data_IF_020379151369
#
_entry.id   IF_020379151369
#
_cell.length_a   1.000
_cell.length_b   1.000
_cell.length_c   1.000
_cell.angle_alpha   90.00
_cell.angle_beta   90.00
_cell.angle_gamma   90.00
#
_symmetry.space_group_name_H-M   'P 1'
#
loop_
_entity.id
_entity.type
_entity.pdbx_description
1 polymer ?
#
# COMPACT_ATOMS: atom_id res chain seq x y z
N UNK A 1 17.82 -15.35 -12.35
CA UNK A 1 19.21 -15.32 -13.42
C UNK A 1 20.08 -16.37 -13.21
N UNK A 2 20.90 -15.97 -12.15
CA UNK A 2 22.02 -16.49 -11.80
C UNK A 2 22.46 -18.26 -12.33
N UNK A 3 21.50 -18.91 -12.50
CA UNK A 3 21.30 -20.23 -12.84
C UNK A 3 20.93 -20.55 -13.84
N UNK A 4 20.98 -19.70 -15.43
CA UNK A 4 20.20 -20.10 -16.13
C UNK A 4 18.93 -20.00 -16.29
N UNK A 5 18.36 -19.96 -15.11
CA UNK A 5 16.74 -20.05 -15.23
C UNK A 5 15.89 -18.86 -15.15
N UNK A 6 15.98 -17.89 -16.11
CA UNK A 6 15.51 -16.89 -15.81
C UNK A 6 14.07 -16.44 -16.39
N UNK A 7 13.96 -17.45 -17.29
CA UNK A 7 12.54 -17.55 -18.39
C UNK A 7 11.70 -18.38 -17.68
N UNK A 8 12.18 -19.75 -16.60
CA UNK A 8 11.36 -20.36 -15.70
C UNK A 8 10.90 -19.39 -14.70
N UNK A 9 11.54 -18.90 -14.12
CA UNK A 9 11.23 -17.93 -13.16
C UNK A 9 10.22 -16.87 -13.74
N UNK A 10 10.63 -16.45 -15.09
CA UNK A 10 9.58 -15.28 -15.03
C UNK A 10 8.55 -15.72 -15.50
N UNK A 11 8.39 -16.91 -16.25
CA UNK A 11 6.89 -17.76 -16.50
C UNK A 11 6.25 -18.54 -14.87
N UNK A 12 7.15 -18.48 -14.14
CA UNK A 12 6.43 -19.29 -12.90
C UNK A 12 5.68 -18.03 -12.27
N UNK A 13 6.78 -16.79 -12.37
CA UNK A 13 6.24 -15.98 -11.93
C UNK A 13 4.74 -15.25 -12.38
N UNK A 14 4.88 -15.08 -14.19
CA UNK A 14 3.54 -14.65 -14.83
C UNK A 14 2.48 -15.35 -14.09
N UNK A 15 2.30 -16.53 -14.18
CA UNK A 15 1.47 -17.58 -14.01
C UNK A 15 0.90 -17.43 -12.82
N UNK A 16 1.77 -17.23 -11.86
CA UNK A 16 0.98 -17.03 -10.38
C UNK A 16 0.69 -15.74 -10.19
N UNK A 17 1.29 -14.85 -10.11
CA UNK A 17 0.74 -13.26 -10.35
C UNK A 17 -0.59 -13.55 -10.91
N UNK A 18 -1.37 -14.61 -12.10
CA UNK A 18 -2.44 -14.04 -12.74
C UNK A 18 -2.97 -15.21 -11.84
N UNK A 19 -2.86 -16.53 -11.67
CA UNK A 19 -3.65 -17.47 -10.05
C UNK A 19 -3.92 -16.13 -8.90
N UNK A 20 -2.50 -15.46 -8.58
CA UNK A 20 -3.22 -14.73 -7.40
C UNK A 20 -3.98 -13.25 -7.67
N UNK A 21 -3.97 -13.03 -9.02
CA UNK A 21 -4.80 -11.55 -9.39
C UNK A 21 -6.66 -12.66 -9.35
N UNK A 22 -6.63 -13.61 -10.06
CA UNK A 22 -7.99 -14.42 -9.95
C UNK A 22 -8.57 -14.52 -8.69
N UNK A 23 -7.42 -15.86 -8.36
CA UNK A 23 -8.28 -15.92 -6.55
C UNK A 23 -8.39 -14.60 -5.93
N UNK A 24 -7.72 -13.72 -6.18
CA UNK A 24 -7.89 -12.34 -5.10
C UNK A 24 -9.20 -11.52 -5.86
N UNK A 25 -9.55 -11.76 -6.65
CA UNK A 25 -11.02 -10.59 -7.65
C UNK A 25 -11.95 -11.77 -7.19
N UNK A 26 -12.12 -13.18 -7.22
CA UNK A 26 -12.93 -13.97 -6.52
C UNK A 26 -13.20 -13.49 -5.01
N UNK A 27 -12.23 -13.61 -3.84
CA UNK A 27 -12.47 -13.20 -2.71
C UNK A 27 -12.99 -11.72 -2.53
N UNK A 28 -12.48 -11.18 -3.27
CA UNK A 28 -12.86 -9.22 -3.63
C UNK A 28 -14.01 -9.52 -3.79
N UNK A 29 -15.17 -10.36 -4.88
CA UNK A 29 -16.04 -10.26 -5.16
C UNK A 29 -17.19 -10.68 -3.93
N UNK A 30 -16.80 -11.99 -3.11
CA UNK A 30 -16.97 -12.12 -2.45
C UNK A 30 -17.23 -11.61 -0.78
N UNK A 31 -16.10 -10.95 -0.44
CA UNK A 31 -16.26 -10.53 0.80
C UNK A 31 -17.11 -8.76 0.54
N UNK A 32 -16.41 -8.03 -0.42
CA UNK A 32 -17.28 -6.64 -0.72
C UNK A 32 -18.41 -6.30 -0.12
N UNK A 33 -19.59 -7.70 -0.33
CA UNK A 33 -20.61 -6.92 -0.06
C UNK A 33 -21.02 -7.08 1.50
N UNK A 34 -20.23 -8.26 1.99
CA UNK A 34 -20.71 -8.38 3.44
C UNK A 34 -19.77 -7.46 4.22
N UNK A 35 -18.49 -6.86 3.77
CA UNK A 35 -17.82 -5.83 4.63
C UNK A 35 -18.64 -4.58 4.36
N UNK A 36 -19.07 -4.13 3.27
CA UNK A 36 -20.14 -2.67 3.12
C UNK A 36 -21.20 -2.64 4.20
N UNK A 37 -21.94 -4.28 4.19
CA UNK A 37 -23.13 -4.22 4.66
C UNK A 37 -23.07 -4.21 6.26
N UNK A 38 -21.83 -4.74 6.92
CA UNK A 38 -20.99 -4.41 8.24
C UNK A 38 -20.97 -2.77 8.22
N UNK A 39 -20.09 -2.52 7.13
CA UNK A 39 -19.48 -0.65 7.27
C UNK A 39 -20.71 0.06 7.23
N UNK A 40 -21.88 -0.03 7.21
CA UNK A 40 -22.49 0.46 7.45
C UNK A 40 -23.63 0.58 8.59
N UNK A 41 -23.14 -0.30 9.81
CA UNK A 41 -23.08 -0.19 11.27
C UNK A 41 -22.14 0.38 11.99
N UNK A 42 -21.16 0.77 11.13
CA UNK A 42 -19.76 1.40 11.89
C UNK A 42 -20.61 3.09 12.16
N UNK A 43 -20.18 3.35 13.57
CA UNK A 43 -19.87 4.36 14.12
C UNK A 43 -18.85 5.58 13.93
N UNK A 44 -18.51 6.38 14.80
CA UNK A 44 -17.61 7.29 14.86
C UNK A 44 -16.07 6.54 15.41
N UNK A 45 -16.63 5.76 15.94
CA UNK A 45 -15.55 5.27 17.30
C UNK A 45 -15.16 4.13 16.52
N UNK A 46 -15.59 3.56 15.72
CA UNK A 46 -15.20 2.35 14.86
C UNK A 46 -14.22 2.89 13.39
N UNK A 47 -14.97 3.78 13.12
CA UNK A 47 -13.73 4.19 11.82
C UNK A 47 -12.45 5.18 12.81
N UNK A 48 -12.77 5.83 13.92
CA UNK A 48 -11.42 5.87 14.62
C UNK A 48 -10.41 4.59 14.68
N UNK A 49 -10.79 4.05 15.71
CA UNK A 49 -10.07 2.73 15.85
C UNK A 49 -9.51 1.62 14.97
N UNK A 50 -10.44 1.93 13.50
CA UNK A 50 -9.75 1.20 12.16
C UNK A 50 -8.61 2.04 11.47
N UNK A 51 -9.01 3.32 11.70
CA UNK A 51 -7.71 4.27 11.29
C UNK A 51 -6.14 4.32 12.40
N UNK A 52 -6.60 3.62 13.94
CA UNK A 52 -5.77 3.52 14.68
C UNK A 52 -5.04 1.96 14.34
N UNK A 53 -6.05 1.42 13.59
CA UNK A 53 -5.40 0.01 13.49
C UNK A 53 -4.24 -0.09 12.48
N UNK A 54 -4.80 1.29 11.00
CA UNK A 54 -3.97 1.00 9.64
C UNK A 54 -2.74 2.06 10.43
N UNK A 55 -2.61 2.81 11.12
CA UNK A 55 -1.15 3.20 11.90
C UNK A 55 -0.27 2.48 12.45
N UNK A 56 -1.13 1.30 13.07
CA UNK A 56 -0.54 0.01 14.15
C UNK A 56 -0.06 -0.92 12.96
N UNK A 57 -0.30 -1.17 11.58
CA UNK A 57 -0.32 -2.24 10.58
C UNK A 57 1.40 -1.51 10.09
N UNK A 58 1.33 -0.24 10.16
CA UNK A 58 3.04 -0.04 9.74
C UNK A 58 3.64 0.05 10.66
N UNK A 59 3.41 0.09 11.90
CA UNK A 59 4.86 0.12 12.85
C UNK A 59 4.95 -1.78 13.45
N UNK A 60 4.05 -2.34 13.02
CA UNK A 60 3.59 -3.91 13.04
C UNK A 60 4.47 -4.92 12.43
N UNK A 61 4.18 -4.41 10.32
CA UNK A 61 4.36 -5.28 9.74
C UNK A 61 5.12 -4.55 8.60
N UNK A 62 5.56 -3.26 8.91
CA UNK A 62 6.26 -2.36 7.64
C UNK A 62 7.82 -3.01 7.63
N UNK A 63 8.43 -3.54 8.45
CA UNK A 63 9.47 -4.42 8.41
C UNK A 63 10.91 -3.03 8.53
N UNK A 64 10.53 -1.92 8.66
CA UNK A 64 11.58 -0.71 8.45
C UNK A 64 11.47 -0.33 10.19
N UNK A 65 12.00 0.39 10.33
CA UNK A 65 12.60 0.98 11.91
C UNK A 65 11.48 2.02 12.42
N UNK A 66 11.26 0.97 13.65
CA UNK A 66 9.74 1.74 14.07
C UNK A 66 9.94 3.27 14.70
N UNK A 67 10.88 3.51 15.10
CA UNK A 67 11.10 4.79 15.37
C UNK A 67 10.86 6.07 14.26
N UNK A 68 11.38 5.81 13.16
CA UNK A 68 11.44 6.61 12.01
C UNK A 68 10.10 6.36 11.46
N UNK A 69 9.42 5.18 11.47
CA UNK A 69 8.11 5.19 10.74
C UNK A 69 6.70 5.76 12.14
N UNK A 70 7.08 5.86 13.39
CA UNK A 70 5.77 6.63 14.25
C UNK A 70 6.53 8.03 13.71
N UNK A 71 7.69 8.69 13.57
CA UNK A 71 8.11 9.75 13.08
C UNK A 71 7.23 10.59 11.78
N UNK A 72 7.57 9.36 10.51
CA UNK A 72 6.93 9.45 9.86
C UNK A 72 5.54 9.72 9.67
N UNK A 73 4.62 8.87 10.46
CA UNK A 73 3.35 8.98 10.88
C UNK A 73 2.88 10.53 11.01
N UNK A 74 3.49 10.37 12.71
CA UNK A 74 3.20 11.97 13.07
C UNK A 74 3.64 13.24 12.21
N UNK A 75 4.60 13.30 11.29
CA UNK A 75 5.05 14.30 10.54
C UNK A 75 3.68 14.35 9.41
N UNK A 76 2.98 12.99 8.77
CA UNK A 76 2.35 12.98 7.96
C UNK A 76 0.97 13.51 8.59
N UNK A 77 0.56 13.18 9.88
CA UNK A 77 -0.58 13.63 10.49
C UNK A 77 -0.45 15.52 11.06
N UNK A 78 0.77 15.91 11.06
CA UNK A 78 0.98 17.30 11.33
C UNK A 78 0.28 18.24 9.75
N UNK A 79 1.33 17.76 8.88
CA UNK A 79 0.75 18.37 7.71
C UNK A 79 -0.56 18.03 7.21
N UNK A 80 -1.16 17.12 7.28
CA UNK A 80 -2.48 16.45 7.44
C UNK A 80 -3.32 17.86 8.01
N UNK A 81 -3.58 18.25 9.34
CA UNK A 81 -3.81 19.10 9.85
C UNK A 81 -3.61 20.63 9.92
N UNK A 82 -2.81 21.24 8.56
CA UNK A 82 -2.72 22.50 8.03
C UNK A 82 -3.93 22.75 7.06
N UNK A 83 -4.43 23.48 7.67
CA UNK A 83 -5.78 24.24 7.05
C UNK A 83 -6.81 24.59 7.97
N UNK A 84 -8.33 24.91 7.11
CA UNK A 84 -9.25 25.30 8.46
C UNK A 84 -9.63 23.85 9.09
N UNK A 85 -10.15 23.89 10.29
CA UNK A 85 -11.07 22.83 11.12
C UNK A 85 -12.05 23.18 10.90
N UNK A 86 -12.28 21.85 10.17
CA UNK A 86 -14.03 21.89 9.66
C UNK A 86 -14.89 21.81 10.40
N UNK A 87 -14.54 21.53 12.18
CA UNK A 87 -15.11 21.32 13.08
C UNK A 87 -15.87 22.96 13.87
N UNK A 88 -14.59 23.69 13.97
CA UNK A 88 -14.26 24.94 14.69
C UNK A 88 -14.05 26.19 13.84
N UNK A 89 -13.99 25.96 12.34
CA UNK A 89 -13.79 26.90 11.35
C UNK A 89 -12.72 27.69 11.46
N UNK A 90 -11.93 27.46 12.66
CA UNK A 90 -10.21 28.08 12.87
C UNK A 90 -9.52 27.41 12.04
N UNK A 91 -8.77 28.84 11.63
CA UNK A 91 -7.46 28.15 10.84
C UNK A 91 -6.31 27.33 11.94
N UNK A 92 -5.79 26.36 11.06
CA UNK A 92 -5.09 25.55 11.89
C UNK A 92 -3.50 25.43 11.36
N UNK A 93 -1.88 25.66 11.71
CA UNK A 93 -1.00 26.08 11.45
C UNK A 93 -1.02 26.46 9.74
N UNK A 94 -1.55 27.43 9.94
CA UNK A 94 -0.87 28.23 8.34
C UNK A 94 0.17 28.68 8.76
N UNK A 95 1.20 27.92 8.21
CA UNK A 95 3.08 28.78 7.65
C UNK A 95 2.95 30.19 7.46
N UNK A 96 3.40 30.67 7.92
CA UNK A 96 3.87 31.95 7.56
C UNK A 96 2.65 33.24 6.92
N UNK A 97 1.41 33.02 7.78
CA UNK A 97 -0.11 33.93 7.63
C UNK A 97 -0.23 33.42 6.47
N UNK A 98 0.48 32.57 5.31
CA UNK A 98 -0.27 32.84 3.72
C UNK A 98 -1.36 32.12 3.70
N UNK A 99 -2.01 32.74 3.05
CA UNK A 99 -3.69 32.64 2.93
C UNK A 99 -3.85 31.30 2.04
N UNK A 100 -2.75 30.84 1.05
CA UNK A 100 -3.09 29.62 0.62
C UNK A 100 -2.92 28.07 1.42
N UNK A 101 -2.59 28.37 2.46
CA UNK A 101 -2.35 27.78 3.10
C UNK A 101 -3.68 27.14 4.24
N UNK A 102 -4.42 27.94 3.88
CA UNK A 102 -5.87 27.64 4.59
C UNK A 102 -6.84 26.94 4.22
N UNK A 103 -6.21 26.51 3.04
CA UNK A 103 -7.12 24.93 1.81
C UNK A 103 -6.32 23.82 2.16
N UNK A 104 -5.21 23.79 2.92
CA UNK A 104 -4.61 22.72 3.25
C UNK A 104 -3.53 22.14 2.64
N UNK A 105 -2.64 21.26 2.97
CA UNK A 105 -1.90 20.73 2.04
C UNK A 105 -2.54 19.61 0.87
N UNK A 106 -3.24 19.83 -0.26
CA UNK A 106 -3.24 18.28 -1.14
C UNK A 106 -2.69 17.53 -1.28
N UNK A 107 -3.75 16.34 -0.78
CA UNK A 107 -3.27 15.09 -1.00
C UNK A 107 -2.63 14.70 -2.41
N UNK A 108 -3.09 15.56 -3.38
CA UNK A 108 -2.70 15.08 -4.73
C UNK A 108 -1.45 15.75 -4.87
N UNK A 109 -1.06 16.91 -4.16
CA UNK A 109 0.22 17.78 -4.41
C UNK A 109 1.41 17.16 -3.95
N UNK A 110 0.64 16.74 -2.55
CA UNK A 110 2.06 15.74 -1.37
C UNK A 110 2.29 14.48 -2.23
N UNK A 111 1.14 13.80 -3.17
CA UNK A 111 1.27 12.23 -3.46
C UNK A 111 2.19 12.78 -4.51
N UNK A 112 2.63 13.84 -5.27
CA UNK A 112 2.86 13.50 -6.44
C UNK A 112 4.53 14.36 -6.22
N UNK A 113 4.02 15.30 -5.16
CA UNK A 113 5.93 15.77 -4.89
C UNK A 113 6.33 14.76 -3.69
N UNK A 114 6.30 13.70 -3.33
CA UNK A 114 7.28 12.89 -2.44
C UNK A 114 7.09 11.48 -3.30
N UNK A 115 6.20 11.23 -3.92
CA UNK A 115 6.32 9.71 -4.82
C UNK A 115 7.43 10.15 -6.55
N UNK A 116 6.74 11.31 -7.16
CA UNK A 116 7.13 11.49 -8.21
C UNK A 116 8.18 12.25 -8.44
N UNK A 117 8.55 13.77 -7.17
CA UNK A 117 9.79 14.45 -7.32
C UNK A 117 10.88 13.32 -6.55
N UNK A 118 10.60 13.48 -5.11
CA UNK A 118 11.40 13.05 -3.97
C UNK A 118 11.88 11.45 -4.73
N UNK A 119 10.93 11.00 -5.08
CA UNK A 119 11.53 9.42 -5.62
C UNK A 119 12.28 9.66 -6.73
N UNK A 120 12.26 10.28 -8.00
CA UNK A 120 13.07 10.85 -8.68
C UNK A 120 14.80 11.32 -8.29
N UNK A 121 14.57 12.09 -7.55
CA UNK A 121 15.73 12.60 -6.45
C UNK A 121 16.76 11.37 -6.13
N UNK A 122 15.86 10.23 -5.46
CA UNK A 122 16.97 10.08 -4.92
C UNK A 122 17.45 8.84 -5.50
N UNK A 123 16.62 8.04 -7.32
CA UNK A 123 17.08 7.63 -7.72
C UNK A 123 17.90 7.88 -8.82
N UNK A 124 17.74 8.92 -8.91
CA UNK A 124 19.21 9.55 -9.81
C UNK A 124 20.17 9.59 -8.95
N UNK A 125 20.45 9.67 -7.30
CA UNK A 125 21.27 9.96 -6.54
C UNK A 125 22.35 8.54 -6.80
N UNK A 126 21.17 7.49 -6.34
CA UNK A 126 21.71 6.13 -6.57
C UNK A 126 22.14 5.42 -7.62
N UNK A 127 21.84 5.70 -8.54
CA UNK A 127 21.52 5.13 -9.99
C UNK A 127 22.60 5.54 -10.71
N UNK A 128 23.33 6.95 -10.27
CA UNK A 128 24.62 7.46 -10.80
C UNK A 128 24.61 6.99 -12.54
N UNK A 129 23.51 7.38 -13.13
CA UNK A 129 23.23 7.24 -14.78
C UNK A 129 23.15 5.31 -14.60
N UNK A 130 24.00 4.51 -14.32
CA UNK A 130 24.21 2.99 -14.87
C UNK A 130 23.24 2.44 -14.66
N UNK A 131 22.25 2.52 -16.10
CA UNK A 131 21.21 1.27 -16.22
C UNK A 131 21.84 -0.29 -16.28
N UNK A 132 22.24 -0.98 -15.15
CA UNK A 132 21.79 -2.38 -15.54
C UNK A 132 21.36 -3.51 -16.31
N UNK A 133 20.88 -3.30 -17.43
CA UNK A 133 19.95 -4.38 -18.27
C UNK A 133 20.68 -5.82 -18.26
N UNK A 134 20.11 -6.99 -17.57
CA UNK A 134 20.27 -8.03 -17.93
C UNK A 134 19.50 -8.76 -19.33
N UNK A 135 19.75 -8.47 -20.30
CA UNK A 135 19.20 -8.95 -21.45
C UNK A 135 18.01 -10.41 -20.87
N UNK A 136 16.95 -10.37 -20.41
CA UNK A 136 16.92 -11.87 -20.88
C UNK A 136 15.91 -12.20 -22.15
N UNK A 137 16.44 -12.94 -22.68
CA UNK A 137 15.66 -13.40 -24.34
C UNK A 137 14.91 -14.68 -24.20
N UNK A 138 13.70 -14.80 -23.71
CA UNK A 138 12.66 -15.64 -23.76
C UNK A 138 12.37 -15.93 -25.06
N UNK A 139 12.49 -17.33 -25.51
CA UNK A 139 11.99 -18.09 -26.44
C UNK A 139 10.61 -18.59 -26.46
N UNK A 140 9.84 -18.81 -27.36
CA UNK A 140 8.27 -19.46 -26.60
C UNK A 140 8.50 -21.10 -26.92
N UNK A 141 9.39 -21.47 -27.24
CA UNK A 141 9.59 -22.97 -27.21
C UNK A 141 9.69 -23.31 -25.73
N UNK A 142 10.35 -22.35 -24.93
CA UNK A 142 10.21 -22.84 -23.28
C UNK A 142 9.07 -22.74 -22.41
N UNK A 143 8.42 -22.00 -23.24
CA UNK A 143 7.19 -21.80 -23.09
C UNK A 143 6.13 -22.78 -22.50
N UNK A 144 5.61 -23.51 -23.53
CA UNK A 144 5.44 -25.29 -23.21
C UNK A 144 5.80 -26.04 -22.48
N UNK A 145 7.34 -26.06 -22.34
CA UNK A 145 7.51 -27.12 -21.26
C UNK A 145 7.69 -26.76 -19.84
N UNK A 146 7.35 -25.14 -19.80
CA UNK A 146 7.21 -24.76 -18.19
C UNK A 146 6.02 -24.78 -17.40
N UNK A 147 4.92 -25.11 -18.90
CA UNK A 147 3.55 -25.40 -18.39
C UNK A 147 3.14 -26.55 -17.35
N UNK A 148 3.88 -27.67 -17.35
CA UNK A 148 4.55 -29.21 -17.01
C UNK A 148 4.57 -29.11 -15.64
N UNK A 149 5.21 -27.98 -15.07
CA UNK A 149 5.76 -27.70 -14.07
C UNK A 149 4.90 -26.93 -12.82
N UNK A 150 3.71 -26.04 -13.54
CA UNK A 150 2.57 -25.81 -13.04
C UNK A 150 1.94 -26.41 -11.40
N UNK A 151 1.62 -27.89 -11.36
CA UNK A 151 1.58 -28.76 -10.21
C UNK A 151 2.02 -28.61 -9.58
N UNK A 152 3.57 -28.39 -9.80
CA UNK A 152 4.42 -28.09 -8.17
C UNK A 152 4.43 -27.20 -7.56
N UNK A 153 4.17 -25.84 -7.96
CA UNK A 153 4.00 -24.95 -7.32
C UNK A 153 2.39 -24.09 -7.19
N UNK A 154 1.66 -24.87 -7.65
CA UNK A 154 0.26 -24.15 -7.51
C UNK A 154 -0.57 -24.23 -5.83
N UNK A 155 0.00 -24.95 -4.75
CA UNK A 155 -0.31 -25.14 -3.33
C UNK A 155 0.60 -23.90 -3.04
N UNK A 156 1.45 -23.42 -3.25
CA UNK A 156 2.51 -22.66 -2.82
C UNK A 156 2.02 -21.28 -3.21
N UNK A 157 1.09 -21.55 -4.47
CA UNK A 157 0.68 -20.28 -4.98
C UNK A 157 -0.71 -19.56 -4.47
N UNK A 158 -1.58 -20.84 -4.70
CA UNK A 158 -3.21 -20.84 -4.07
C UNK A 158 -2.58 -20.10 -2.16
N UNK A 159 -1.88 -20.62 -1.70
CA UNK A 159 -1.66 -20.45 -0.38
C UNK A 159 -1.02 -19.09 0.07
N UNK A 160 -0.33 -18.28 -0.79
CA UNK A 160 0.17 -17.06 -1.26
C UNK A 160 -0.86 -16.17 -1.66
N UNK A 161 -1.70 -16.73 -2.36
CA UNK A 161 -2.79 -16.11 -3.10
C UNK A 161 -3.89 -15.55 -1.80
N UNK A 162 -4.33 -16.38 -1.07
CA UNK A 162 -5.29 -16.31 0.11
C UNK A 162 -4.42 -15.28 1.04
N UNK A 163 -3.45 -15.64 1.37
CA UNK A 163 -2.56 -14.69 2.28
C UNK A 163 -2.47 -13.36 2.35
N UNK A 164 -1.87 -13.03 0.58
CA UNK A 164 -1.48 -11.78 -0.07
C UNK A 164 -2.99 -11.48 -0.06
N UNK A 165 -4.23 -11.44 -0.26
CA UNK A 165 -5.99 -10.85 0.10
C UNK A 165 -5.74 -10.18 1.52
N UNK A 166 -5.82 -11.24 2.39
CA UNK A 166 -5.78 -10.45 3.28
C UNK A 166 -4.95 -9.83 4.05
N UNK A 167 -3.84 -9.80 3.98
CA UNK A 167 -2.58 -9.01 3.98
C UNK A 167 -2.99 -7.38 3.48
N UNK A 168 -3.53 -8.06 2.01
CA UNK A 168 -3.55 -6.54 1.60
C UNK A 168 -5.13 -5.83 2.11
N UNK A 169 -6.50 -6.64 2.75
CA UNK A 169 -6.97 -6.15 3.51
C UNK A 169 -6.69 -5.29 4.19
N UNK A 170 -5.46 -5.77 5.09
CA UNK A 170 -5.00 -4.99 6.15
C UNK A 170 -5.05 -3.49 5.75
N UNK A 171 -5.29 -2.26 6.17
CA UNK A 171 -4.84 -0.99 6.10
C UNK A 171 -3.58 -0.73 6.29
N UNK A 172 -2.98 -0.05 5.34
CA UNK A 172 -1.27 0.49 5.47
C UNK A 172 -0.32 -1.05 5.43
N UNK A 173 -0.91 -2.62 5.41
CA UNK A 173 -0.03 -2.98 5.34
C UNK A 173 1.00 -3.82 4.02
N UNK A 174 0.27 -2.72 2.35
CA UNK A 174 0.42 -3.33 1.19
C UNK A 174 1.06 -4.31 0.95
N UNK A 175 1.32 -4.75 -0.53
CA UNK A 175 2.41 -5.54 -1.08
C UNK A 175 3.52 -6.37 -0.70
N UNK A 176 4.19 -5.36 0.11
CA UNK A 176 5.46 -6.19 0.56
C UNK A 176 5.72 -6.74 1.30
N UNK A 177 4.75 -6.54 2.70
CA UNK A 177 4.53 -7.08 3.66
C UNK A 177 4.26 -8.80 3.39
N UNK A 178 3.18 -8.76 2.33
CA UNK A 178 2.32 -9.93 2.10
C UNK A 178 3.39 -10.87 0.89
N UNK A 179 4.41 -9.79 0.04
CA UNK A 179 5.77 -11.33 -0.67
C UNK A 179 6.50 -11.70 0.34
N UNK A 180 6.80 -11.10 1.80
CA UNK A 180 7.81 -11.52 2.48
C UNK A 180 7.52 -12.85 3.47
N UNK A 181 5.72 -12.47 4.23
CA UNK A 181 5.41 -13.43 4.58
C UNK A 181 5.10 -14.92 3.73
N UNK A 182 4.67 -14.65 3.11
CA UNK A 182 4.28 -15.76 1.10
C UNK A 182 5.29 -16.35 1.75
N UNK A 183 6.82 -15.73 1.36
CA UNK A 183 8.17 -15.98 1.03
C UNK A 183 8.32 -17.15 2.42
N UNK A 184 8.65 -16.60 3.16
CA UNK A 184 8.72 -17.34 4.75
C UNK A 184 8.11 -18.70 4.84
N UNK A 185 6.32 -18.81 4.66
CA UNK A 185 5.55 -19.51 5.02
C UNK A 185 5.82 -20.52 4.00
N UNK A 186 6.05 -20.14 2.64
CA UNK A 186 6.39 -21.04 1.41
C UNK A 186 7.44 -21.94 1.41
N UNK A 187 8.56 -21.28 2.42
CA UNK A 187 9.78 -22.17 2.70
C UNK A 187 9.45 -22.85 4.09
N UNK A 188 8.62 -22.73 5.15
CA UNK A 188 8.65 -23.41 6.30
C UNK A 188 7.60 -24.72 6.13
N UNK A 189 6.54 -24.30 5.41
CA UNK A 189 5.38 -25.48 4.76
C UNK A 189 6.45 -26.71 3.38
N UNK A 190 7.85 -25.81 2.62
CA UNK A 190 8.38 -26.47 1.92
C UNK A 190 9.17 -28.21 2.21
N UNK A 191 8.76 -29.12 1.62
CA UNK A 191 9.44 -30.43 1.89
C UNK A 191 11.22 -30.26 1.75
N UNK A 192 11.53 -29.27 1.39
CA UNK A 192 12.76 -29.08 0.72
C UNK A 192 12.84 -27.07 0.67
N UNK A 193 13.32 -26.80 2.02
CA UNK A 193 13.64 -25.35 2.26
C UNK A 193 14.48 -25.28 2.18
N UNK A 194 15.70 -25.58 2.34
CA UNK A 194 17.07 -25.30 1.60
C UNK A 194 17.46 -24.59 0.19
N UNK A 195 16.32 -25.53 -0.44
CA UNK A 195 16.37 -24.98 -1.65
C UNK A 195 16.20 -23.65 -1.89
N UNK A 196 15.28 -22.61 -1.27
CA UNK A 196 14.45 -21.62 -1.36
C UNK A 196 15.89 -20.42 -1.28
N UNK A 197 16.03 -19.47 -2.03
CA UNK A 197 17.23 -18.61 -2.95
C UNK A 197 17.45 -19.17 -3.58
N UNK A 198 17.80 -21.05 -3.84
CA UNK A 198 19.03 -21.25 -4.64
C UNK A 198 18.08 -21.84 -5.93
N UNK A 199 16.68 -21.24 -6.18
CA UNK A 199 16.67 -21.21 -7.84
C UNK A 199 14.91 -22.08 -7.82
N UNK A 200 14.85 -22.33 -6.22
CA UNK A 200 13.50 -23.12 -5.89
C UNK A 200 12.50 -21.92 -6.72
N UNK A 201 11.67 -22.18 -7.44
CA UNK A 201 10.49 -21.62 -8.22
C UNK A 201 9.26 -21.09 -7.18
N UNK A 202 8.78 -22.46 -6.47
CA UNK A 202 7.80 -21.76 -5.50
C UNK A 202 8.11 -20.45 -4.33
N UNK A 203 9.72 -20.60 -4.21
CA UNK A 203 10.06 -19.26 -4.06
C UNK A 203 9.77 -17.66 -4.37
N UNK A 204 9.50 -17.81 -5.92
CA UNK A 204 9.17 -16.69 -6.49
C UNK A 204 7.78 -16.94 -6.86
N UNK A 205 7.06 -18.12 -7.13
CA UNK A 205 5.63 -18.06 -6.87
C UNK A 205 4.77 -17.31 -6.03
N UNK A 206 5.31 -17.93 -4.66
CA UNK A 206 4.28 -17.73 -4.23
C UNK A 206 4.17 -16.16 -3.69
N UNK A 207 5.85 -15.35 -3.19
CA UNK A 207 5.57 -14.05 -3.31
C UNK A 207 4.87 -13.50 -4.38
N UNK A 208 5.05 -13.67 -5.46
CA UNK A 208 4.51 -13.24 -6.25
C UNK A 208 3.23 -12.87 -6.86
N UNK A 209 2.49 -14.51 -6.28
CA UNK A 209 0.97 -14.59 -6.01
C UNK A 209 0.53 -13.27 -4.60
N UNK A 210 1.28 -13.44 -3.79
CA UNK A 210 0.82 -12.33 -2.72
C UNK A 210 0.94 -11.24 -3.39
N UNK A 211 1.69 -10.94 -3.96
CA UNK A 211 2.37 -9.64 -4.16
C UNK A 211 0.44 -9.04 -4.99
N UNK A 212 0.12 -9.50 -6.00
CA UNK A 212 -0.69 -9.12 -6.94
C UNK A 212 -1.93 -9.67 -5.63
N UNK A 213 -2.29 -10.79 -5.10
CA UNK A 213 -3.38 -10.91 -4.42
C UNK A 213 -3.35 -9.68 -3.74
N UNK A 214 -2.56 -8.96 -3.25
CA UNK A 214 -3.07 -8.04 -2.19
C UNK A 214 -2.69 -6.48 -2.57
N UNK A 215 -2.37 -6.67 -3.84
CA UNK A 215 -2.87 -5.25 -4.90
C UNK A 215 -4.28 -5.01 -4.74
N UNK A 216 -5.09 -6.37 -5.18
CA UNK A 216 -6.27 -6.05 -5.43
C UNK A 216 -6.97 -6.28 -4.04
N UNK A 217 -6.52 -6.82 -3.04
CA UNK A 217 -6.87 -7.06 -1.68
C UNK A 217 -6.83 -5.57 -0.97
N UNK A 218 -6.07 -4.73 -1.98
CA UNK A 218 -5.81 -3.46 -0.70
C UNK A 218 -6.91 -2.72 -1.01
N UNK A 219 -7.39 -2.63 -2.59
CA UNK A 219 -8.69 -1.94 -2.99
C UNK A 219 -10.10 -2.48 -1.84
N UNK A 220 -10.36 -3.65 -1.29
CA UNK A 220 -11.08 -3.72 -0.53
C UNK A 220 -11.40 -2.90 0.53
N UNK A 221 -10.99 -2.08 1.48
CA UNK A 221 -11.55 -1.52 2.11
C UNK A 221 -11.07 -0.15 1.53
N UNK A 222 -10.43 0.20 0.55
CA UNK A 222 -10.68 1.32 -0.36
C UNK A 222 -12.36 1.54 -0.38
N UNK A 223 -12.71 0.34 -1.79
CA UNK A 223 -13.88 0.68 -1.87
C UNK A 223 -15.44 0.75 -0.83
N UNK A 224 -15.10 -0.32 -0.13
CA UNK A 224 -15.93 -0.69 1.54
C UNK A 224 -15.99 0.24 2.21
N UNK A 225 -14.99 0.90 2.58
CA UNK A 225 -14.94 1.59 4.43
C UNK A 225 -14.06 3.02 3.52
N UNK A 226 -13.97 3.53 2.19
CA UNK A 226 -13.50 4.67 2.07
C UNK A 226 -11.60 4.65 3.19
N UNK A 227 -11.10 3.34 3.30
CA UNK A 227 -9.90 3.42 3.55
C UNK A 227 -8.86 2.33 2.70
N UNK A 228 -7.70 3.54 2.22
CA UNK A 228 -6.72 2.63 1.40
C UNK A 228 -6.16 1.41 2.25
N UNK A 229 -5.74 0.50 1.58
CA UNK A 229 -5.18 -0.77 2.18
C UNK A 229 -3.10 -0.57 1.68
N UNK A 230 -3.16 0.25 0.91
CA UNK A 230 -1.67 0.60 0.55
C UNK A 230 -1.69 2.06 0.20
N UNK A 231 -0.19 2.55 -0.27
CA UNK A 231 -0.10 4.17 -0.60
C UNK A 231 -0.87 3.88 -1.93
N UNK A 232 -1.04 3.18 -3.11
CA UNK A 232 -0.97 2.95 -4.55
C UNK A 232 -2.51 3.48 -3.94
N UNK A 233 -3.29 2.76 -3.02
CA UNK A 233 -4.87 2.65 -3.22
C UNK A 233 -5.20 4.07 -2.74
N UNK A 234 -4.13 4.47 -2.33
CA UNK A 234 -4.78 6.20 -1.48
C UNK A 234 -4.66 7.10 -2.37
N UNK A 235 -3.88 6.63 -3.44
CA UNK A 235 -3.49 7.71 -4.99
C UNK A 235 -4.73 7.54 -5.53
N UNK A 236 -5.55 6.21 -5.74
CA UNK A 236 -6.69 5.80 -6.29
C UNK A 236 -8.11 6.61 -5.86
N UNK A 237 -7.72 6.59 -4.32
CA UNK A 237 -9.22 6.89 -3.54
C UNK A 237 -9.06 9.06 -3.52
N UNK A 238 -7.58 8.92 -3.90
CA UNK A 238 -8.00 11.05 -4.43
C UNK A 238 -8.48 11.14 -5.76
N UNK A 239 -7.98 10.09 -6.55
CA UNK A 239 -8.44 10.20 -7.51
C UNK A 239 -10.01 9.85 -8.02
N UNK A 240 -10.74 9.26 -7.47
CA UNK A 240 -11.92 8.64 -7.10
C UNK A 240 -12.93 10.16 -6.76
N UNK A 241 -12.14 10.38 -5.96
CA UNK A 241 -13.03 11.85 -4.81
C UNK A 241 -12.90 12.77 -5.82
N UNK A 242 -11.73 13.27 -7.08
CA UNK A 242 -11.47 14.24 -7.71
C UNK A 242 -12.84 14.35 -8.83
N UNK A 243 -13.38 12.75 -8.94
CA UNK A 243 -14.05 12.45 -10.10
C UNK A 243 -15.44 12.31 -9.33
N UNK A 244 -15.95 12.64 -8.27
CA UNK A 244 -17.00 13.09 -7.19
C UNK A 244 -17.51 11.86 -6.66
N UNK A 245 -16.94 10.45 -6.97
CA UNK A 245 -16.71 8.92 -6.39
C UNK A 245 -16.24 9.46 -5.01
N UNK A 246 -17.34 8.95 -4.04
CA UNK A 246 -17.06 9.07 -2.10
C UNK A 246 -16.98 7.51 -2.17
N UNK A 247 -16.12 6.34 -1.96
CA UNK A 247 -15.12 5.39 -1.57
C UNK A 247 -16.30 4.98 -0.24
N UNK A 248 -16.68 4.07 0.35
CA UNK A 248 -17.43 3.62 1.19
C UNK A 248 -18.54 3.04 1.44
N UNK A 249 -19.19 2.36 2.16
CA UNK A 249 -20.52 1.61 2.31
C UNK A 249 -21.55 1.96 1.30
N UNK A 250 -21.81 3.55 1.01
CA UNK A 250 -22.59 4.33 0.49
C UNK A 250 -22.36 4.30 -1.24
N UNK A 251 -21.24 4.03 -1.36
CA UNK A 251 -20.62 4.28 -2.73
C UNK A 251 -21.45 2.50 -3.80
N UNK A 252 -21.84 1.63 -2.81
CA UNK A 252 -22.62 0.42 -3.69
C UNK A 252 -23.68 0.91 -3.49
N UNK A 253 -24.51 1.49 -2.72
CA UNK A 253 -26.16 1.77 -2.52
C UNK A 253 -26.28 3.36 -4.09
N UNK A 254 -25.51 3.90 -3.80
CA UNK A 254 -25.30 5.15 -4.64
C UNK A 254 -25.17 4.87 -6.20
N UNK A 255 -24.23 4.20 -6.79
CA UNK A 255 -23.18 3.80 -7.21
C UNK A 255 -22.96 2.49 -7.68
N UNK A 256 -24.12 1.61 -7.82
CA UNK A 256 -24.02 0.01 -8.09
C UNK A 256 -23.46 -0.41 -9.54
N UNK A 257 -23.28 0.53 -10.69
CA UNK A 257 -23.20 0.65 -11.85
C UNK A 257 -21.28 0.59 -11.54
N UNK A 258 -21.08 1.78 -11.44
CA UNK A 258 -19.73 1.57 -11.35
C UNK A 258 -19.14 0.74 -9.99
N UNK A 259 -19.49 0.44 -8.74
CA UNK A 259 -19.08 -1.06 -8.27
C UNK A 259 -18.73 -2.34 -8.75
N UNK A 260 -19.83 -2.57 -9.50
CA UNK A 260 -20.28 -3.81 -10.42
C UNK A 260 -18.96 -3.85 -11.78
N UNK A 261 -19.41 -2.52 -12.28
CA UNK A 261 -18.12 -1.78 -13.51
C UNK A 261 -17.05 -2.54 -12.82
N UNK A 262 -16.50 -2.08 -11.91
CA UNK A 262 -15.06 -1.95 -11.37
C UNK A 262 -15.08 -3.19 -10.99
N UNK A 263 -15.26 -4.13 -10.33
CA UNK A 263 -15.18 -5.78 -9.99
C UNK A 263 -14.94 -6.32 -11.00
N UNK A 264 -16.14 -5.85 -12.37
CA UNK A 264 -16.26 -6.83 -13.91
C UNK A 264 -14.98 -6.55 -14.42
N UNK A 265 -14.69 -5.44 -14.63
CA UNK A 265 -13.41 -4.67 -14.89
C UNK A 265 -11.99 -5.11 -13.99
N UNK A 266 -12.33 -5.91 -13.36
CA UNK A 266 -10.68 -6.40 -12.42
C UNK A 266 -10.57 -8.20 -12.79
N UNK A 267 -12.08 -8.42 -12.97
CA UNK A 267 -11.70 -9.59 -13.63
C UNK A 267 -10.78 -9.56 -15.15
N UNK A 268 -11.99 -9.10 -16.24
CA UNK A 268 -11.47 -8.89 -17.35
C UNK A 268 -9.58 -8.30 -17.75
N UNK A 269 -9.22 -7.07 -16.26
CA UNK A 269 -8.27 -6.79 -16.54
C UNK A 269 -7.12 -7.81 -15.80
N UNK A 270 -7.46 -8.79 -15.12
CA UNK A 270 -6.26 -9.61 -14.82
C UNK A 270 -6.17 -11.07 -15.92
N UNK A 271 -7.08 -11.29 -17.00
CA UNK A 271 -6.69 -11.85 -18.13
C UNK A 271 -6.18 -10.58 -19.52
N UNK A 272 -6.31 -9.83 -19.02
CA UNK A 272 -5.73 -8.87 -20.01
C UNK A 272 -4.23 -8.71 -19.89
N UNK A 273 -3.98 -8.28 -18.44
CA UNK A 273 -2.77 -8.18 -17.83
C UNK A 273 -1.96 -9.03 -17.93
N UNK A 274 -2.23 -10.33 -18.28
CA UNK A 274 -1.23 -11.69 -18.91
C UNK A 274 -0.74 -11.01 -20.47
N UNK A 275 -1.79 -10.62 -21.36
CA UNK A 275 -1.52 -10.41 -22.44
C UNK A 275 -0.27 -9.31 -23.03
N UNK A 276 -1.08 -8.02 -22.27
CA UNK A 276 -0.09 -6.92 -22.25
C UNK A 276 1.11 -7.32 -21.52
N UNK A 277 1.21 -7.44 -19.98
CA UNK A 277 2.32 -8.30 -19.93
C UNK A 277 3.57 -8.75 -20.67
N UNK A 278 2.94 -9.58 -21.49
CA UNK A 278 4.17 -10.85 -22.48
C UNK A 278 3.78 -9.77 -23.80
N UNK A 279 2.73 -8.84 -24.11
CA UNK A 279 3.24 -8.20 -25.22
C UNK A 279 3.95 -6.48 -25.39
N UNK A 280 4.17 -6.07 -23.96
CA UNK A 280 4.95 -4.82 -23.62
C UNK A 280 6.13 -5.05 -23.49
N UNK A 281 6.67 -6.33 -22.82
CA UNK A 281 7.85 -6.96 -22.32
C UNK A 281 8.92 -6.07 -23.33
N UNK A 282 8.74 -5.84 -24.50
CA UNK A 282 9.62 -5.21 -24.88
C UNK A 282 9.80 -3.68 -25.28
N UNK A 283 8.38 -2.64 -24.65
CA UNK A 283 8.31 -1.65 -24.61
C UNK A 283 8.73 -1.23 -23.02
N UNK A 284 8.15 -2.26 -21.90
CA UNK A 284 9.15 -2.04 -20.63
C UNK A 284 10.20 -2.06 -20.65
N UNK A 285 11.03 -3.10 -21.17
CA UNK A 285 12.30 -2.90 -21.19
C UNK A 285 12.94 -1.61 -22.24
N UNK A 286 12.64 -1.19 -23.04
CA UNK A 286 13.01 -0.06 -23.62
C UNK A 286 12.67 1.35 -22.67
N UNK A 287 11.62 1.20 -22.25
CA UNK A 287 11.74 2.72 -21.12
C UNK A 287 13.08 2.43 -20.31
N UNK A 288 13.06 1.28 -19.58
CA UNK A 288 13.94 1.01 -18.54
C UNK A 288 15.30 1.25 -18.69
N UNK A 289 15.85 0.74 -20.33
CA UNK A 289 16.62 1.14 -21.19
C UNK A 289 17.41 3.03 -21.25
N UNK A 290 16.13 3.69 -21.52
CA UNK A 290 15.92 4.86 -21.16
C UNK A 290 16.66 5.44 -20.33
N UNK A 291 18.05 6.46 -21.01
CA UNK A 291 18.68 6.92 -20.07
C UNK A 291 17.91 7.96 -19.28
N UNK A 292 17.99 8.06 -17.97
CA UNK A 292 17.83 9.03 -17.09
C UNK A 292 17.61 10.34 -17.29
N UNK A 293 18.10 11.02 -18.03
CA UNK A 293 18.21 12.24 -18.22
C UNK A 293 17.71 12.67 -19.57
N UNK A 294 16.72 11.48 -20.16
CA UNK A 294 15.34 11.70 -20.62
C UNK A 294 14.41 11.74 -19.97
N UNK A 295 14.29 10.67 -19.13
CA UNK A 295 12.92 9.76 -18.44
C UNK A 295 12.75 11.11 -16.99
N UNK A 296 13.59 11.62 -16.47
CA UNK A 296 13.42 12.24 -15.05
C UNK A 296 13.09 13.59 -16.18
N UNK A 297 13.42 14.28 -16.84
CA UNK A 297 12.61 15.26 -17.51
C UNK A 297 11.03 15.71 -17.94
N UNK A 298 10.79 14.49 -18.52
CA UNK A 298 9.99 14.36 -19.22
C UNK A 298 8.63 14.02 -17.55
N UNK A 299 9.22 13.08 -16.50
CA UNK A 299 8.57 13.23 -15.55
C UNK A 299 8.04 14.16 -14.52
N UNK A 300 9.11 15.39 -14.79
CA UNK A 300 8.84 16.25 -14.15
C UNK A 300 7.95 17.65 -15.03
N UNK A 301 7.74 17.24 -15.77
CA UNK A 301 6.99 17.91 -16.68
C UNK A 301 5.31 17.66 -16.59
N UNK A 302 5.12 16.19 -16.42
CA UNK A 302 4.13 15.76 -16.05
C UNK A 302 3.79 15.81 -14.79
N UNK A 303 4.51 15.84 -13.85
CA UNK A 303 4.38 16.55 -12.75
C UNK A 303 3.77 17.54 -12.57
N UNK A 304 4.33 18.79 -12.69
CA UNK A 304 4.18 19.47 -13.04
C UNK A 304 2.39 20.64 -13.55
N UNK A 305 2.47 19.96 -14.82
CA UNK A 305 1.08 19.58 -15.67
C UNK A 305 0.13 19.15 -14.95
N UNK A 306 0.38 18.11 -14.09
CA UNK A 306 -0.65 17.55 -13.15
C UNK A 306 -1.10 17.84 -12.24
N UNK A 307 -0.23 18.50 -11.43
CA UNK A 307 -0.72 19.59 -10.22
C UNK A 307 -1.33 20.76 -10.68
N UNK A 308 -0.80 21.36 -11.90
CA UNK A 308 -1.14 22.81 -12.16
C UNK A 308 -2.63 22.15 -12.81
N UNK A 309 -3.00 21.28 -13.70
CA UNK A 309 -3.77 21.29 -14.10
C UNK A 309 -5.21 20.68 -13.07
N UNK A 310 -5.00 20.04 -11.99
CA UNK A 310 -6.09 19.57 -11.54
C UNK A 310 -6.36 20.41 -9.92
N UNK A 311 -5.47 21.59 -9.82
CA UNK A 311 -5.39 23.02 -8.76
C UNK A 311 -5.30 23.66 -9.38
N UNK A 312 -5.21 24.12 -10.16
CA UNK A 312 -5.58 25.63 -10.91
C UNK A 312 -4.78 27.03 -10.10
N UNK A 313 -3.57 26.21 -9.44
CA UNK A 313 -2.85 27.03 -8.52
C UNK A 313 -1.05 26.62 -8.64
N UNK A 314 -0.28 27.73 -8.83
CA UNK A 314 0.80 28.09 -8.91
C UNK A 314 1.61 27.57 -7.67
N UNK A 315 0.53 28.36 -6.46
CA UNK A 315 0.81 27.72 -5.18
C UNK A 315 1.78 25.94 -4.63
N UNK A 316 0.66 25.37 -5.61
CA UNK A 316 0.44 23.90 -4.83
C UNK A 316 1.57 23.67 -6.14
N UNK A 317 2.14 24.08 -6.77
CA UNK A 317 3.49 23.52 -7.88
C UNK A 317 4.81 24.15 -6.90
N UNK A 318 4.57 24.78 -6.42
CA UNK A 318 5.85 24.99 -5.62
C UNK A 318 5.98 24.47 -4.42
N UNK A 319 4.95 23.84 -3.98
CA UNK A 319 4.64 23.34 -2.38
C UNK A 319 5.23 21.60 -2.93
N UNK A 320 4.53 20.88 -3.78
CA UNK A 320 5.05 19.95 -4.69
C UNK A 320 6.46 19.66 -4.75
N UNK A 321 7.26 21.21 -5.17
CA UNK A 321 8.85 20.78 -5.03
C UNK A 321 9.29 20.68 -3.80
N UNK A 322 8.66 21.77 -2.51
CA UNK A 322 8.82 21.41 -1.50
C UNK A 322 8.99 20.53 -0.70
N UNK A 323 7.87 19.96 -0.99
CA UNK A 323 7.03 18.27 -0.60
C UNK A 323 8.37 17.29 -0.74
N UNK A 324 8.90 17.15 -1.94
CA UNK A 324 9.31 16.11 -3.33
C UNK A 324 10.86 16.54 -3.04
N UNK A 325 11.42 17.37 -2.40
CA UNK A 325 12.87 17.69 -1.56
C UNK A 325 12.39 17.21 -0.21
N UNK A 326 11.17 17.43 0.49
CA UNK A 326 11.27 17.10 1.49
C UNK A 326 11.32 15.41 1.83
N UNK A 327 10.57 14.97 0.57
CA UNK A 327 10.37 12.97 0.55
C UNK A 327 12.02 12.59 -0.03
N UNK A 328 12.74 13.33 -0.94
CA UNK A 328 14.03 12.95 -0.95
C UNK A 328 15.07 13.29 0.31
N UNK A 329 14.98 14.01 1.21
CA UNK A 329 15.61 14.11 2.29
C UNK A 329 15.30 12.90 3.14
N UNK A 330 14.08 12.66 3.58
CA UNK A 330 13.24 11.51 4.10
C UNK A 330 13.77 10.31 3.87
N UNK A 331 13.92 10.02 2.70
CA UNK A 331 14.69 8.89 2.21
C UNK A 331 15.85 8.62 2.03
N UNK A 332 16.74 9.51 1.69
CA UNK A 332 18.23 9.63 2.54
C UNK A 332 18.61 9.35 3.65
N UNK A 333 17.94 10.17 4.56
CA UNK A 333 17.74 9.87 6.00
C UNK A 333 17.23 8.15 6.34
N UNK A 334 17.21 7.55 5.21
CA UNK A 334 16.40 5.94 5.89
C UNK A 334 14.62 6.15 6.80
N UNK A 335 13.89 7.16 6.26
CA UNK A 335 12.96 7.60 6.98
C UNK A 335 11.95 6.95 5.77
N UNK A 336 10.60 6.24 6.07
CA UNK A 336 9.88 5.49 5.25
C UNK A 336 8.91 6.47 4.91
N UNK A 337 8.76 6.89 3.95
CA UNK A 337 7.65 8.17 3.35
C UNK A 337 6.66 7.19 2.76
N UNK A 338 6.30 5.97 2.91
CA UNK A 338 4.82 5.78 2.96
C UNK A 338 4.37 5.51 3.77
N UNK A 339 4.03 5.69 4.99
CA UNK A 339 3.43 6.10 6.16
C UNK A 339 2.79 7.42 6.60
N UNK A 340 4.10 8.19 6.55
CA UNK A 340 3.72 9.96 5.85
C UNK A 340 2.72 10.29 5.02
N UNK A 341 2.68 9.95 3.66
CA UNK A 341 1.78 9.94 3.00
C UNK A 341 0.47 9.35 3.46
N UNK A 342 0.22 8.52 3.93
CA UNK A 342 -1.07 7.71 4.19
C UNK A 342 -1.56 8.40 5.18
N UNK A 343 -0.41 9.00 6.49
CA UNK A 343 -1.13 9.48 7.54
C UNK A 343 -2.12 11.04 6.97
N UNK A 344 -1.45 11.42 5.63
CA UNK A 344 -2.03 13.08 5.25
C UNK A 344 -3.44 12.02 4.85
N UNK A 345 -3.58 11.71 4.41
CA UNK A 345 -4.50 10.63 3.61
C UNK A 345 -5.92 10.67 4.94
N UNK A 346 -5.86 9.27 5.49
CA UNK A 346 -6.08 9.17 7.05
C UNK A 346 -6.50 10.01 7.96
N UNK A 347 -5.21 10.78 8.13
CA UNK A 347 -5.25 12.02 9.69
C UNK A 347 -6.58 13.17 9.82
N UNK A 348 -6.66 13.23 8.64
CA UNK A 348 -8.45 13.61 8.78
C UNK A 348 -9.42 13.14 8.59
N UNK A 349 -9.60 12.18 8.80
CA UNK A 349 -11.06 11.04 8.98
C UNK A 349 -10.53 10.73 10.56
N UNK A 350 -9.49 10.00 10.58
CA UNK A 350 -9.03 9.86 12.03
C UNK A 350 -9.59 11.01 13.14
N UNK A 351 -9.14 12.12 12.66
CA UNK A 351 -9.36 13.27 13.79
C UNK A 351 -10.54 13.56 13.62
N UNK A 352 -11.47 14.02 12.41
CA UNK A 352 -12.80 13.96 12.32
C UNK A 352 -13.75 12.66 13.36
N UNK A 353 -13.45 11.17 12.94
CA UNK A 353 -14.05 10.37 13.45
C UNK A 353 -14.05 10.17 15.06
N UNK A 354 -12.61 10.68 16.17
CA UNK A 354 -12.29 10.65 16.89
C UNK A 354 -12.89 11.73 17.73
N UNK A 355 -13.24 12.96 16.90
CA UNK A 355 -13.45 14.41 17.72
C UNK A 355 -14.91 13.84 17.60
N UNK A 356 -15.39 13.64 17.10
CA UNK A 356 -17.31 13.14 16.77
C UNK A 356 -18.07 12.03 17.47
N UNK A 357 -16.63 10.99 17.87
CA UNK A 357 -16.73 9.81 19.22
C UNK A 357 -17.17 10.89 20.30
N UNK A 358 -15.66 11.58 20.55
CA UNK A 358 -15.27 12.18 21.96
C UNK A 358 -16.96 13.29 22.04
N UNK A 359 -17.30 14.21 20.86
CA UNK A 359 -18.33 14.65 20.99
C UNK A 359 -19.95 14.30 21.67
N UNK A 360 -19.83 12.94 21.10
CA UNK A 360 -21.14 12.24 21.12
C UNK A 360 -20.83 11.40 22.64
N UNK A 361 -19.80 10.71 23.32
CA UNK A 361 -19.67 10.64 24.60
C UNK A 361 -19.49 11.80 25.63
N UNK A 362 -19.66 12.76 25.33
CA UNK A 362 -19.26 13.94 26.19
C UNK A 362 -18.03 14.16 26.64
N UNK A 363 -16.80 13.85 26.17
CA UNK A 363 -15.37 13.95 26.55
C UNK A 363 -15.08 12.54 27.45
N UNK A 364 -16.10 11.30 27.09
CA UNK A 364 -15.18 10.45 27.64
C UNK A 364 -14.81 9.07 27.01
N UNK A 365 -13.25 9.15 26.87
CA UNK A 365 -12.42 8.68 26.45
C UNK A 365 -12.57 6.77 26.48
N UNK A 366 -13.41 6.39 27.44
CA UNK A 366 -13.50 5.14 27.28
C UNK A 366 -14.55 4.18 26.25
N UNK A 367 -15.41 5.59 25.85
CA UNK A 367 -16.27 4.79 24.45
C UNK A 367 -15.27 4.38 23.60
N UNK A 368 -14.30 4.45 23.26
CA UNK A 368 -13.18 3.62 22.57
C UNK A 368 -13.55 2.22 23.40
N UNK A 369 -12.98 1.71 24.16
CA UNK A 369 -12.73 0.49 24.80
C UNK A 369 -14.07 -0.49 25.20
N UNK A 370 -15.23 0.23 25.22
CA UNK A 370 -16.44 -0.61 25.51
C UNK A 370 -17.06 -1.67 24.94
N UNK A 371 -16.93 -2.60 25.89
CA UNK A 371 -17.16 -4.17 24.72
C UNK A 371 -18.61 -4.38 24.29
N UNK A 372 -19.56 -3.93 24.73
CA UNK A 372 -21.03 -3.87 25.11
C UNK A 372 -21.66 -2.79 23.75
N UNK A 373 -21.11 -1.67 23.69
CA UNK A 373 -21.78 -0.71 22.57
C UNK A 373 -20.71 -0.69 21.49
N UNK A 374 -19.30 -1.02 21.47
CA UNK A 374 -18.47 -0.71 20.29
C UNK A 374 -17.23 -1.89 20.19
N UNK A 375 -17.79 -2.81 20.32
CA UNK A 375 -17.56 -4.26 20.03
C UNK A 375 -16.15 -4.31 18.96
N UNK A 376 -16.13 -4.19 18.01
CA UNK A 376 -15.45 -3.67 16.80
C UNK A 376 -14.75 -2.67 17.21
N UNK A 377 -14.77 -1.43 17.67
CA UNK A 377 -13.66 -0.61 18.33
C UNK A 377 -12.88 -1.39 19.10
N UNK A 378 -12.89 -1.93 20.27
CA UNK A 378 -12.73 -2.29 21.04
C UNK A 378 -11.59 -3.89 20.37
N UNK A 379 -11.93 -4.65 19.27
CA UNK A 379 -11.27 -5.50 18.82
C UNK A 379 -10.01 -4.66 17.53
N UNK A 380 -10.31 -3.55 16.84
CA UNK A 380 -9.49 -2.90 16.33
C UNK A 380 -8.24 -2.50 17.38
N UNK A 381 -8.73 -1.64 18.32
CA UNK A 381 -7.77 -1.40 19.35
C UNK A 381 -6.68 -2.12 20.21
N UNK A 382 -7.15 -3.29 20.10
CA UNK A 382 -6.81 -4.18 20.74
C UNK A 382 -6.13 -4.80 20.10
N UNK A 383 -5.91 -4.92 18.94
CA UNK A 383 -5.00 -5.46 17.77
C UNK A 383 -4.20 -4.80 17.19
N UNK A 384 -4.67 -3.22 17.34
CA UNK A 384 -3.35 -2.06 17.10
C UNK A 384 -2.39 -2.29 18.35
N UNK A 385 -3.10 -2.17 19.68
CA UNK A 385 -1.91 -2.50 20.51
C UNK A 385 -1.28 -3.42 20.27
N UNK A 386 -1.69 -4.85 20.24
CA UNK A 386 -1.23 -6.37 19.72
C UNK A 386 0.08 -5.61 18.59
N UNK A 387 -0.24 -5.10 17.68
CA UNK A 387 0.82 -4.94 16.62
C UNK A 387 1.54 -3.76 16.83
N UNK A 388 1.65 -2.94 17.32
CA UNK A 388 2.70 -1.91 18.27
C UNK A 388 3.55 -2.80 19.25
N UNK A 389 3.16 -3.50 19.71
CA UNK A 389 3.49 -4.34 20.79
C UNK A 389 4.59 -5.80 20.51
N UNK A 390 4.17 -6.39 19.33
CA UNK A 390 4.22 -7.46 18.42
C UNK A 390 6.00 -6.89 18.52
N UNK A 391 6.23 -6.36 17.66
CA UNK A 391 7.70 -6.46 17.42
C UNK A 391 9.04 -6.08 18.38
N UNK A 392 8.24 -5.43 19.50
CA UNK A 392 9.24 -5.16 20.90
C UNK A 392 8.88 -6.59 21.77
N UNK A 393 7.87 -7.10 21.62
CA UNK A 393 8.10 -8.55 22.24
C UNK A 393 9.12 -9.50 21.69
N UNK A 394 9.03 -9.03 20.28
CA UNK A 394 10.05 -10.28 19.88
C UNK A 394 11.60 -10.07 19.36
N UNK A 395 12.02 -8.87 19.44
CA UNK A 395 13.19 -8.00 19.61
C UNK A 395 13.64 -8.51 21.57
N UNK A 396 12.88 -8.18 22.34
CA UNK A 396 12.76 -8.53 23.69
C UNK A 396 13.37 -10.32 23.77
N UNK A 397 12.31 -10.80 23.23
CA UNK A 397 12.71 -12.73 22.81
C UNK A 397 13.92 -12.76 22.08
N UNK A 398 14.66 -12.37 20.86
CA UNK A 398 15.34 -12.60 20.43
C UNK A 398 16.43 -12.32 21.36
N UNK A 399 16.81 -10.99 21.89
CA UNK A 399 18.04 -10.65 22.81
C UNK A 399 18.08 -11.52 24.02
N UNK A 400 16.96 -12.58 24.26
CA UNK A 400 17.02 -12.95 25.29
C UNK A 400 17.38 -14.44 24.93
N UNK A 401 17.24 -14.93 23.81
CA UNK A 401 17.71 -16.21 23.26
C UNK A 401 19.26 -16.05 22.77
N UNK A 402 19.71 -15.14 22.37
CA UNK A 402 21.27 -14.84 22.22
C UNK A 402 22.17 -14.78 22.90
N UNK A 403 21.63 -14.18 24.16
CA UNK A 403 22.14 -14.68 25.74
C UNK A 403 22.44 -15.94 26.31
N UNK A 404 21.32 -16.12 26.12
CA UNK A 404 21.48 -17.92 26.47
C UNK A 404 22.10 -18.71 25.60
N UNK A 405 22.04 -18.37 24.45
CA UNK A 405 23.45 -19.21 23.56
C UNK A 405 24.89 -18.97 23.86
N UNK A 406 24.98 -17.57 24.12
CA UNK A 406 26.54 -16.77 24.81
C UNK A 406 26.82 -17.36 26.35
N UNK A 407 25.66 -18.28 26.96
CA UNK A 407 26.42 -18.29 28.00
C UNK A 407 26.15 -19.97 28.11
N UNK A 408 25.90 -21.03 27.06
CA UNK A 408 26.82 -22.05 27.18
C UNK A 408 27.56 -22.03 26.18
#
# INVERSE_FOLDING_TARGET
>A
AQKGLADQALMGAAIASFIGGTISVVLFTLFAPPLAELALKFGPQEEFALMVLAFATFIGLGGDDIPKTIFSILLGLVMAAVGFDIISGQPRLIFFDMVEFQRGIGFLVLAIGIYGIGEMLWTLEQTSGKVQIENVKTTWSKFKENLGHIKKYLPTTTLGSVLGFFVGTLPAAGATPASLMAYGLAKTFSKNPDSFGKGNISGVAAPEAANNAASTGSMLPMITLGIPGSPTTAILLGGMIIWGLRPGPLLFANNPDFVWGLIGSMYVANFVTVGLNLALIPLFVRVLAMPFTILTPIIFILCFVGVFATTDRMFDVWLMLVLGLGGYLLRKLNYPVAPAVLAIVLGPLAERSMRQSLISSRGDVTTFVHPVEHPIALICIVLAIALMLYPVFLNYWRNRASKYREST
#
